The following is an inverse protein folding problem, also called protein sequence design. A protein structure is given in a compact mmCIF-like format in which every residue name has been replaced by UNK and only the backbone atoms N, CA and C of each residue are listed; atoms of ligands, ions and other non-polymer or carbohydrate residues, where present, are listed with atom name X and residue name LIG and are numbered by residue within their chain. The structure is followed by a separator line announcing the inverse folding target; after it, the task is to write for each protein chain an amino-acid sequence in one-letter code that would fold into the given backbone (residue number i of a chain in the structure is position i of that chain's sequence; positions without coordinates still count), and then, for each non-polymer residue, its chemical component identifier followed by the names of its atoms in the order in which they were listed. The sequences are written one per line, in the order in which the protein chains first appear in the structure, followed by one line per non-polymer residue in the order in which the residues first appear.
data_IF_228406391849
#
_entry.id   IF_228406391849
#
_cell.length_a   1.000
_cell.length_b   1.000
_cell.length_c   1.000
_cell.angle_alpha   90.00
_cell.angle_beta   90.00
_cell.angle_gamma   90.00
#
_symmetry.space_group_name_H-M   'P 1'
#
loop_
_entity.id
_entity.type
_entity.pdbx_description
1 polymer ?
#
# COMPACT_ATOMS: atom_id res chain seq x y z
N UNK A 1 -41.76 -40.75 49.13
CA UNK A 1 -41.87 -39.66 48.15
C UNK A 1 -41.03 -40.40 47.23
N UNK A 2 -41.29 -40.80 45.89
CA UNK A 2 -40.25 -41.68 44.59
C UNK A 2 -39.70 -40.25 43.61
N UNK A 3 -38.59 -39.82 44.79
CA UNK A 3 -37.97 -38.82 43.82
C UNK A 3 -37.14 -39.39 42.20
N UNK A 4 -37.60 -38.75 41.36
CA UNK A 4 -37.41 -38.94 39.96
C UNK A 4 -35.91 -38.72 39.35
N UNK A 5 -35.10 -39.38 40.05
CA UNK A 5 -33.66 -39.25 39.70
C UNK A 5 -32.99 -39.36 38.08
N UNK A 6 -33.81 -39.57 37.20
CA UNK A 6 -33.57 -39.66 35.67
C UNK A 6 -33.45 -37.91 35.42
N UNK A 7 -33.97 -37.06 36.20
CA UNK A 7 -34.19 -35.83 35.62
C UNK A 7 -32.87 -34.88 35.87
N UNK A 8 -32.10 -35.38 36.78
CA UNK A 8 -30.76 -34.32 37.05
C UNK A 8 -29.39 -35.58 36.36
N UNK A 9 -29.54 -36.40 36.28
CA UNK A 9 -28.95 -37.19 35.01
C UNK A 9 -28.97 -36.87 33.81
N UNK A 10 -29.92 -36.53 33.50
CA UNK A 10 -30.36 -35.91 31.56
C UNK A 10 -30.03 -34.64 31.71
N UNK A 11 -30.49 -33.61 32.80
CA UNK A 11 -29.70 -32.18 33.00
C UNK A 11 -27.91 -32.27 32.51
N UNK A 12 -27.85 -33.29 33.51
CA UNK A 12 -25.48 -32.89 33.91
C UNK A 12 -25.01 -33.71 32.48
N UNK A 13 -25.73 -34.59 31.21
CA UNK A 13 -25.44 -35.04 30.58
C UNK A 13 -25.84 -33.85 29.11
N UNK A 14 -27.00 -32.83 28.82
CA UNK A 14 -26.90 -31.77 28.41
C UNK A 14 -26.16 -30.45 28.83
N UNK A 15 -25.62 -30.33 29.93
CA UNK A 15 -24.72 -29.80 30.48
C UNK A 15 -23.08 -29.75 30.37
N UNK A 16 -23.15 -31.22 29.92
CA UNK A 16 -21.84 -31.94 29.53
C UNK A 16 -21.57 -31.37 27.93
N UNK A 17 -22.66 -31.76 27.43
CA UNK A 17 -23.15 -31.35 25.56
C UNK A 17 -22.36 -29.79 25.55
N UNK A 18 -23.06 -28.99 25.61
CA UNK A 18 -23.02 -27.94 26.15
C UNK A 18 -21.86 -27.06 26.30
N UNK A 19 -21.28 -27.99 27.31
CA UNK A 19 -19.85 -27.34 27.95
C UNK A 19 -18.79 -27.90 26.79
N UNK A 20 -19.12 -28.72 26.41
CA UNK A 20 -17.75 -29.09 25.14
C UNK A 20 -17.92 -28.65 23.81
N UNK A 21 -19.45 -28.00 23.13
CA UNK A 21 -19.41 -27.52 22.47
C UNK A 21 -19.01 -25.82 22.59
N UNK A 22 -19.24 -25.66 23.53
CA UNK A 22 -18.56 -24.17 24.18
C UNK A 22 -17.18 -24.30 24.22
N UNK A 23 -16.64 -25.41 24.80
CA UNK A 23 -15.31 -24.73 24.63
C UNK A 23 -14.60 -25.15 22.88
N UNK A 24 -15.01 -26.31 22.63
CA UNK A 24 -14.68 -25.94 20.64
C UNK A 24 -15.14 -24.84 20.31
N UNK A 25 -15.93 -23.84 20.54
CA UNK A 25 -16.42 -22.99 19.89
C UNK A 25 -15.07 -21.70 20.42
N UNK A 26 -14.73 -21.81 21.83
CA UNK A 26 -13.59 -20.76 22.26
C UNK A 26 -12.21 -21.09 21.56
N UNK A 27 -11.86 -22.38 21.77
CA UNK A 27 -10.37 -22.45 21.88
C UNK A 27 -10.23 -22.73 20.20
N UNK A 28 -11.23 -23.49 19.65
CA UNK A 28 -10.97 -24.28 18.05
C UNK A 28 -11.46 -23.05 16.95
N UNK A 29 -12.68 -22.44 17.38
CA UNK A 29 -13.31 -22.16 15.91
C UNK A 29 -13.49 -20.77 16.00
N UNK A 30 -13.27 -19.88 17.37
CA UNK A 30 -12.99 -18.55 17.67
C UNK A 30 -11.29 -18.14 17.43
N UNK A 31 -10.39 -18.85 17.85
CA UNK A 31 -8.95 -18.47 17.23
C UNK A 31 -8.56 -18.58 15.81
N UNK A 32 -9.15 -19.48 15.15
CA UNK A 32 -9.07 -19.98 13.44
C UNK A 32 -10.13 -19.08 13.03
N UNK A 33 -11.16 -18.62 13.25
CA UNK A 33 -11.83 -17.18 12.43
C UNK A 33 -11.10 -15.86 12.71
N UNK A 34 -10.75 -15.41 14.02
CA UNK A 34 -9.76 -14.72 13.84
C UNK A 34 -8.74 -14.57 12.91
N UNK A 35 -7.50 -15.40 12.97
CA UNK A 35 -6.75 -15.94 11.83
C UNK A 35 -7.34 -15.77 10.27
N UNK A 36 -7.98 -16.37 10.25
CA UNK A 36 -8.58 -16.24 8.93
C UNK A 36 -8.96 -15.36 8.69
N UNK A 37 -9.80 -14.66 9.65
CA UNK A 37 -10.42 -13.15 9.00
C UNK A 37 -8.69 -12.22 8.64
N UNK A 38 -8.02 -11.87 9.93
CA UNK A 38 -6.93 -11.46 9.77
C UNK A 38 -5.73 -11.48 8.55
N UNK A 39 -5.95 -12.92 7.83
CA UNK A 39 -5.41 -12.84 6.69
C UNK A 39 -5.88 -12.34 5.42
N UNK A 40 -7.24 -12.44 5.59
CA UNK A 40 -8.09 -12.09 4.59
C UNK A 40 -8.39 -10.47 4.65
N UNK A 41 -7.82 -10.12 5.88
CA UNK A 41 -7.72 -8.56 5.70
C UNK A 41 -6.70 -7.62 5.37
N UNK A 42 -5.88 -8.88 5.79
CA UNK A 42 -4.40 -8.13 4.83
C UNK A 42 -4.05 -8.16 3.84
N UNK A 43 -4.82 -9.49 3.07
CA UNK A 43 -4.89 -9.45 1.97
C UNK A 43 -5.68 -8.41 1.00
N UNK A 44 -6.88 -7.57 2.08
CA UNK A 44 -7.22 -6.71 1.38
C UNK A 44 -6.74 -5.25 1.49
N UNK A 45 -6.01 -4.95 2.40
CA UNK A 45 -5.73 -4.04 2.83
C UNK A 45 -3.97 -4.37 3.20
N UNK A 46 -2.65 -4.41 2.67
CA UNK A 46 -1.90 -5.15 2.69
C UNK A 46 -1.04 -3.76 3.42
N UNK A 47 -0.08 -4.06 4.27
CA UNK A 47 0.58 -3.21 5.09
C UNK A 47 1.34 -2.17 5.08
N UNK A 48 1.75 -2.20 3.83
CA UNK A 48 2.73 -1.72 2.54
C UNK A 48 1.78 -0.74 1.49
N UNK A 49 0.41 -0.13 1.97
CA UNK A 49 -0.47 0.69 1.51
C UNK A 49 0.03 2.39 1.13
N UNK A 50 1.23 2.43 1.67
CA UNK A 50 2.07 3.66 1.38
C UNK A 50 3.22 3.44 1.59
N UNK A 51 4.19 3.97 0.06
CA UNK A 51 5.72 3.84 0.25
C UNK A 51 6.42 5.14 -0.31
N UNK A 52 7.49 5.81 0.41
CA UNK A 52 7.98 6.31 0.48
C UNK A 52 9.22 6.44 -0.49
N UNK A 53 9.52 7.48 -1.35
CA UNK A 53 10.53 7.40 -2.69
C UNK A 53 11.36 8.50 -2.42
N UNK A 54 12.68 8.40 -2.30
CA UNK A 54 13.61 9.15 -2.23
C UNK A 54 13.53 9.74 -3.72
N UNK A 55 13.72 10.97 -3.86
CA UNK A 55 14.32 11.80 -5.52
C UNK A 55 15.44 11.19 -5.99
N UNK A 56 16.49 10.98 -4.88
CA UNK A 56 17.63 10.56 -4.83
C UNK A 56 17.73 9.20 -6.16
N UNK A 57 16.55 8.38 -5.91
CA UNK A 57 16.54 7.19 -6.32
C UNK A 57 16.05 7.51 -8.03
N UNK A 58 15.68 8.51 -8.91
CA UNK A 58 15.63 8.66 -10.13
C UNK A 58 16.60 9.13 -10.97
N UNK A 59 16.41 8.92 -11.97
CA UNK A 59 17.78 8.81 -12.79
C UNK A 59 17.29 10.33 -13.52
N UNK A 60 18.06 11.23 -13.93
CA UNK A 60 18.35 12.52 -13.67
C UNK A 60 18.39 12.60 -15.84
N UNK A 61 17.32 12.81 -16.36
CA UNK A 61 17.28 12.34 -17.79
C UNK A 61 17.90 14.25 -18.19
N UNK A 62 18.22 14.00 -19.89
CA UNK A 62 17.54 15.44 -20.49
C UNK A 62 16.54 15.42 -21.39
N UNK A 63 16.02 16.06 -21.56
CA UNK A 63 14.70 16.32 -22.41
C UNK A 63 14.38 17.71 -23.00
N UNK A 64 14.18 17.41 -24.00
CA UNK A 64 13.95 19.28 -24.22
C UNK A 64 12.78 20.09 -24.03
N UNK A 65 11.23 19.04 -23.25
CA UNK A 65 10.30 19.48 -22.82
C UNK A 65 10.43 20.30 -21.19
N UNK A 66 11.21 19.72 -20.48
CA UNK A 66 11.80 20.36 -19.40
C UNK A 66 13.13 20.64 -19.11
N UNK A 67 13.20 22.30 -18.40
CA UNK A 67 14.52 22.61 -17.49
C UNK A 67 14.93 20.79 -16.85
N UNK A 68 14.27 20.19 -15.70
CA UNK A 68 15.13 18.73 -15.54
C UNK A 68 14.29 18.41 -15.09
N UNK A 69 14.64 17.25 -15.75
CA UNK A 69 13.48 15.43 -15.62
C UNK A 69 14.12 14.86 -15.18
N UNK A 70 13.57 13.93 -14.12
CA UNK A 70 13.58 12.97 -13.06
C UNK A 70 12.75 12.14 -13.38
N UNK A 71 13.29 10.79 -14.22
CA UNK A 71 12.57 9.99 -14.89
C UNK A 71 12.44 8.71 -13.83
N UNK A 72 11.98 7.94 -13.47
CA UNK A 72 12.41 6.24 -12.80
C UNK A 72 11.60 5.42 -13.54
N UNK A 73 11.49 4.07 -13.51
CA UNK A 73 11.10 2.84 -14.33
C UNK A 73 10.24 2.30 -13.29
N UNK A 74 8.80 1.92 -13.30
CA UNK A 74 8.46 1.26 -12.55
C UNK A 74 8.52 -0.21 -12.69
N UNK A 75 8.81 -0.90 -11.07
CA UNK A 75 8.31 -2.44 -11.37
C UNK A 75 7.37 -3.00 -10.96
N UNK A 76 6.45 -3.67 -11.70
CA UNK A 76 5.41 -3.95 -11.04
C UNK A 76 5.73 -5.38 -10.23
N UNK A 77 5.08 -5.25 -8.98
CA UNK A 77 5.17 -6.42 -8.25
C UNK A 77 3.93 -7.03 -8.17
N UNK A 78 3.61 -8.57 -8.35
CA UNK A 78 2.43 -9.20 -7.78
C UNK A 78 1.87 -8.68 -6.60
N UNK A 79 0.51 -8.76 -6.34
CA UNK A 79 -0.33 -8.56 -5.06
C UNK A 79 0.43 -9.14 -3.85
N UNK A 80 0.77 -10.80 -3.89
CA UNK A 80 1.09 -11.58 -3.30
C UNK A 80 2.68 -11.54 -2.71
N UNK A 81 3.28 -10.38 -3.20
CA UNK A 81 4.63 -10.34 -2.55
C UNK A 81 4.86 -8.92 -2.08
N UNK A 82 5.48 -8.70 -0.77
CA UNK A 82 5.76 -7.47 -0.31
C UNK A 82 6.37 -6.69 -1.02
N UNK A 83 5.92 -5.35 -1.12
CA UNK A 83 7.17 -3.96 -1.76
C UNK A 83 7.87 -4.06 -1.04
N UNK A 84 9.09 -4.32 -2.33
CA UNK A 84 10.74 -3.89 -1.47
C UNK A 84 10.56 -2.20 -1.20
N UNK A 85 11.81 -2.27 -0.49
CA UNK A 85 11.85 -0.37 0.36
C UNK A 85 12.48 0.40 -0.72
N UNK A 86 12.44 1.27 -1.23
CA UNK A 86 13.21 2.01 -1.80
C UNK A 86 14.54 2.33 -0.66
N UNK A 87 15.72 2.77 -0.71
CA UNK A 87 16.54 3.24 0.11
C UNK A 87 17.40 4.45 -0.07
N UNK A 88 17.46 5.44 0.48
CA UNK A 88 17.86 6.96 0.03
C UNK A 88 19.30 6.98 -0.16
N UNK A 89 20.02 5.93 -0.74
CA UNK A 89 21.72 5.71 -0.96
C UNK A 89 22.45 6.53 -2.35
N UNK A 90 21.27 7.94 -2.68
CA UNK A 90 21.79 8.11 -4.05
C UNK A 90 22.11 7.13 -5.20
N UNK A 91 21.82 5.90 -5.11
CA UNK A 91 22.07 4.99 -6.13
C UNK A 91 20.22 5.26 -6.90
N UNK A 92 20.22 5.08 -8.32
CA UNK A 92 19.19 5.13 -9.03
C UNK A 92 18.82 3.81 -8.75
N UNK A 93 17.10 3.28 -8.38
CA UNK A 93 16.34 2.47 -8.10
C UNK A 93 15.22 2.46 -8.96
N UNK A 94 14.56 1.22 -9.31
CA UNK A 94 13.34 1.13 -9.70
C UNK A 94 12.47 1.60 -8.73
N UNK A 95 11.22 1.92 -8.78
CA UNK A 95 10.08 2.17 -7.65
C UNK A 95 9.36 0.85 -8.28
N UNK A 96 8.98 0.46 -6.88
CA UNK A 96 7.75 -0.78 -7.04
C UNK A 96 7.10 -0.46 -6.82
N UNK A 97 5.76 -0.88 -7.90
CA UNK A 97 4.56 -0.46 -7.64
C UNK A 97 3.90 -1.66 -7.15
N UNK A 98 2.70 -2.07 -7.32
CA UNK A 98 1.42 -3.57 -6.91
C UNK A 98 1.04 -3.08 -8.51
N UNK A 99 0.67 -4.38 -9.43
CA UNK A 99 -0.06 -4.06 -10.38
C UNK A 99 -1.58 -4.13 -10.40
N UNK A 100 -2.29 -3.07 -11.19
CA UNK A 100 -3.57 -3.06 -10.64
C UNK A 100 -4.26 -2.07 -10.19
N UNK A 101 -3.36 -1.21 -9.28
CA UNK A 101 -3.63 -0.78 -8.46
C UNK A 101 -3.37 0.61 -8.64
N UNK A 102 -4.32 1.32 -8.31
CA UNK A 102 -4.15 2.94 -8.14
C UNK A 102 -3.47 3.48 -7.02
N UNK A 103 -2.74 4.15 -7.76
CA UNK A 103 -1.95 5.25 -6.47
C UNK A 103 -2.36 6.35 -6.69
N UNK A 104 -2.69 7.11 -5.19
CA UNK A 104 -2.32 8.93 -4.98
C UNK A 104 -0.63 8.80 -4.74
N UNK A 105 0.10 10.02 -5.25
CA UNK A 105 0.94 10.84 -5.42
C UNK A 105 0.71 12.26 -4.24
N UNK A 106 2.03 11.78 -3.12
CA UNK A 106 2.36 13.20 -2.84
C UNK A 106 3.97 13.36 -2.92
N UNK A 107 3.96 14.53 -3.18
CA UNK A 107 5.25 14.96 -3.56
C UNK A 107 6.08 16.18 -2.58
N UNK A 108 6.73 15.76 -1.84
CA UNK A 108 7.34 17.39 -1.30
C UNK A 108 8.73 17.55 -1.99
N UNK A 109 9.07 18.46 -2.45
CA UNK A 109 10.35 18.88 -3.54
C UNK A 109 10.55 20.08 -2.43
N UNK A 110 12.58 20.12 -2.06
CA UNK A 110 12.88 20.92 -1.22
C UNK A 110 14.64 20.74 -2.19
N UNK A 111 14.58 22.26 -2.30
CA UNK A 111 15.79 22.43 -3.17
C UNK A 111 16.53 23.93 -3.52
N UNK A 112 17.42 24.39 -3.92
CA UNK A 112 18.54 25.70 -3.66
C UNK A 112 18.42 25.68 -5.40
N UNK A 113 18.22 27.00 -5.54
CA UNK A 113 17.99 27.36 -7.17
C UNK A 113 19.43 28.43 -7.17
N UNK A 114 20.18 27.99 -7.92
CA UNK A 114 21.28 28.98 -8.41
C UNK A 114 21.14 29.69 -9.89
N UNK A 115 21.40 30.64 -10.17
CA UNK A 115 21.32 31.45 -11.61
C UNK A 115 23.04 31.71 -12.19
N UNK A 116 23.58 31.44 -12.61
CA UNK A 116 24.16 31.86 -13.75
C UNK A 116 24.59 33.53 -13.95
N UNK A 117 25.29 34.67 -13.67
CA UNK A 117 25.90 35.51 -14.16
C UNK A 117 25.57 36.30 -15.42
N UNK A 118 25.87 35.22 -16.15
CA UNK A 118 25.74 36.10 -17.56
C UNK A 118 24.33 35.91 -18.03
N UNK A 119 23.31 35.48 -17.65
CA UNK A 119 21.75 35.27 -17.83
C UNK A 119 20.95 36.20 -16.75
N UNK A 120 20.26 37.15 -17.64
CA UNK A 120 19.65 38.41 -17.03
C UNK A 120 18.16 38.57 -16.05
N UNK A 121 18.33 37.60 -15.21
CA UNK A 121 17.44 38.08 -14.19
C UNK A 121 17.55 38.89 -13.47
N UNK A 122 17.06 39.86 -13.79
CA UNK A 122 17.25 41.55 -12.59
C UNK A 122 16.47 41.19 -11.24
N UNK A 123 15.66 39.67 -10.65
CA UNK A 123 14.80 39.69 -9.56
C UNK A 123 14.90 37.87 -9.09
N UNK A 124 15.10 38.10 -7.81
CA UNK A 124 15.52 37.01 -7.24
C UNK A 124 14.57 35.40 -7.27
N UNK A 125 12.87 36.37 -7.37
CA UNK A 125 11.70 35.66 -7.47
C UNK A 125 11.92 35.03 -9.07
N UNK A 126 11.90 33.94 -9.39
CA UNK A 126 11.44 33.30 -10.49
C UNK A 126 10.07 32.34 -10.12
N UNK A 127 9.56 31.93 -11.48
CA UNK A 127 8.82 31.04 -11.23
C UNK A 127 8.92 29.61 -12.06
N UNK A 128 8.45 28.37 -11.41
CA UNK A 128 9.06 27.26 -11.94
C UNK A 128 7.51 26.62 -11.96
N UNK A 129 7.38 26.19 -13.10
CA UNK A 129 6.47 25.36 -13.21
C UNK A 129 6.67 23.65 -12.83
N UNK A 130 6.14 22.69 -11.97
CA UNK A 130 6.19 20.87 -11.37
C UNK A 130 5.45 20.44 -12.66
N UNK A 131 6.02 19.64 -12.95
CA UNK A 131 4.98 18.57 -13.72
C UNK A 131 5.13 17.22 -13.21
N UNK A 132 4.18 16.47 -13.16
CA UNK A 132 4.40 15.10 -13.03
C UNK A 132 3.26 14.41 -14.38
N UNK A 133 4.26 13.48 -14.71
CA UNK A 133 3.64 12.56 -15.88
C UNK A 133 3.75 11.66 -15.86
N UNK A 134 3.15 10.31 -16.46
CA UNK A 134 3.50 8.98 -16.61
C UNK A 134 4.03 8.57 -17.57
N UNK A 135 5.05 7.76 -18.60
CA UNK A 135 5.13 7.36 -19.81
C UNK A 135 4.47 5.86 -19.78
N UNK A 136 3.81 5.81 -20.87
CA UNK A 136 3.09 4.46 -21.54
C UNK A 136 3.31 4.15 -22.52
N UNK A 137 3.58 2.73 -22.65
CA UNK A 137 4.34 2.03 -23.77
C UNK A 137 3.15 1.96 -24.76
N UNK A 138 4.28 3.11 -25.82
CA UNK A 138 3.72 3.55 -27.32
C UNK A 138 2.53 4.66 -27.65
N UNK A 139 2.56 5.51 -26.36
CA UNK A 139 1.64 6.33 -26.39
C UNK A 139 2.35 7.68 -25.74
N UNK A 140 1.88 8.78 -26.26
CA UNK A 140 1.93 10.02 -25.71
C UNK A 140 1.83 9.78 -24.14
N UNK A 141 2.89 11.14 -23.56
CA UNK A 141 3.12 10.88 -22.03
C UNK A 141 1.91 11.69 -21.32
N UNK A 142 1.00 10.79 -20.29
CA UNK A 142 0.00 11.14 -19.64
C UNK A 142 0.58 12.29 -18.60
N UNK A 143 0.14 13.73 -18.47
CA UNK A 143 -0.13 14.59 -17.71
C UNK A 143 -0.81 14.07 -16.37
N UNK A 144 -0.31 14.09 -15.23
CA UNK A 144 -1.20 13.75 -14.10
C UNK A 144 -1.57 14.70 -13.60
N UNK A 145 -0.70 16.02 -13.17
CA UNK A 145 -0.74 17.35 -12.71
C UNK A 145 0.69 18.02 -13.11
N UNK A 146 -0.06 19.69 -13.20
CA UNK A 146 1.36 20.62 -13.36
C UNK A 146 0.74 22.04 -12.27
N UNK A 147 1.79 22.42 -11.63
CA UNK A 147 1.62 23.68 -10.42
C UNK A 147 2.84 24.30 -10.94
N UNK A 148 2.33 25.59 -11.19
CA UNK A 148 3.44 26.59 -11.50
C UNK A 148 3.05 27.45 -9.51
N UNK A 149 4.09 27.34 -9.45
CA UNK A 149 5.25 27.63 -7.79
C UNK A 149 6.09 29.16 -7.79
N UNK A 150 6.34 29.82 -7.53
CA UNK A 150 7.33 30.80 -7.14
C UNK A 150 7.98 30.05 -5.90
N UNK A 151 9.23 30.67 -6.97
CA UNK A 151 10.63 30.38 -5.68
C UNK A 151 11.68 31.21 -6.33
N UNK A 152 12.17 31.01 -5.48
CA UNK A 152 13.19 32.22 -4.85
C UNK A 152 15.12 31.72 -5.31
N UNK A 153 15.58 32.31 -6.37
CA UNK A 153 17.07 31.48 -6.84
C UNK A 153 18.30 32.96 -6.47
N UNK A 154 19.04 32.38 -6.32
CA UNK A 154 20.82 32.45 -5.59
C UNK A 154 21.50 33.24 -6.97
N UNK A 155 21.30 34.41 -6.80
CA UNK A 155 22.24 35.01 -7.63
C UNK A 155 24.00 35.12 -6.96
N UNK A 156 24.53 34.91 -7.91
CA UNK A 156 26.28 35.61 -7.63
C UNK A 156 26.55 36.54 -6.55
N UNK A 157 25.64 37.79 -6.67
CA UNK A 157 25.70 38.74 -6.37
C UNK A 157 25.12 39.11 -4.66
N UNK A 158 23.80 38.10 -4.63
CA UNK A 158 23.68 37.82 -3.32
C UNK A 158 24.25 37.60 -1.95
N UNK A 159 24.07 38.16 -1.46
CA UNK A 159 24.97 38.19 0.30
C UNK A 159 23.89 38.06 1.67
N UNK A 160 24.11 36.80 2.17
CA UNK A 160 23.27 37.19 3.44
C UNK A 160 23.64 37.87 4.19
N UNK A 161 22.61 39.24 4.20
CA UNK A 161 22.67 40.69 5.32
C UNK A 161 22.22 40.19 6.91
N UNK A 162 23.17 39.84 7.47
CA UNK A 162 22.88 39.52 8.93
C UNK A 162 21.95 40.97 9.34
N UNK A 163 21.14 40.74 10.15
CA UNK A 163 20.52 41.81 10.81
C UNK A 163 21.52 42.13 12.04
N UNK A 164 22.38 43.74 11.57
CA UNK A 164 23.20 44.15 12.72
C UNK A 164 22.42 44.19 13.93
N UNK A 165 23.18 43.80 14.86
CA UNK A 165 23.17 43.12 16.39
C UNK A 165 22.91 41.84 16.69
N UNK A 166 22.15 40.95 16.08
CA UNK A 166 21.98 39.59 16.30
C UNK A 166 23.15 39.00 16.26
N UNK A 167 24.04 38.00 17.76
CA UNK A 167 24.80 37.14 17.30
C UNK A 167 24.19 35.77 16.69
N UNK A 168 25.28 34.98 15.77
CA UNK A 168 24.87 34.21 15.05
C UNK A 168 24.41 32.89 16.24
N UNK A 169 23.60 32.89 16.76
CA UNK A 169 23.16 31.82 17.34
C UNK A 169 23.04 30.31 16.24
N UNK A 170 23.44 30.22 15.27
CA UNK A 170 23.08 29.38 14.66
C UNK A 170 24.13 29.40 13.68
N UNK A 171 24.38 27.77 13.31
CA UNK A 171 25.34 28.21 11.82
C UNK A 171 25.24 28.39 10.72
N UNK A 172 25.85 29.03 9.39
CA UNK A 172 25.51 30.04 8.24
C UNK A 172 24.80 28.91 7.66
N UNK A 173 25.37 28.17 7.47
CA UNK A 173 24.08 27.06 6.42
C UNK A 173 22.65 26.70 7.50
N UNK A 174 22.83 26.87 8.36
CA UNK A 174 21.29 27.03 8.33
C UNK A 174 20.17 27.91 8.49
N UNK A 175 21.30 29.11 8.07
CA UNK A 175 20.74 30.63 7.93
C UNK A 175 19.81 30.74 6.25
N UNK A 176 21.23 30.18 5.52
CA UNK A 176 20.79 29.30 3.98
C UNK A 176 19.83 28.92 3.65
N UNK A 177 19.32 27.74 4.67
CA UNK A 177 18.63 26.77 4.57
C UNK A 177 17.16 27.80 5.52
N UNK A 178 16.99 28.49 5.56
CA UNK A 178 15.95 28.88 6.11
C UNK A 178 15.29 30.20 5.70
N UNK A 179 16.79 30.69 4.45
CA UNK A 179 15.92 32.22 3.85
C UNK A 179 16.05 31.25 2.27
N UNK A 180 16.72 30.52 1.76
CA UNK A 180 17.22 30.33 0.20
C UNK A 180 16.29 28.77 -0.10
N UNK A 181 16.48 28.14 0.54
CA UNK A 181 15.27 26.23 0.43
C UNK A 181 14.15 26.99 -0.16
N UNK A 182 13.69 26.50 -0.99
CA UNK A 182 12.63 26.21 -2.01
C UNK A 182 11.93 25.31 -1.59
N UNK A 183 10.48 25.22 -0.78
CA UNK A 183 9.84 23.85 -0.47
C UNK A 183 8.66 23.78 -1.48
N UNK A 184 8.32 22.89 -1.82
CA UNK A 184 7.19 22.55 -2.81
C UNK A 184 6.34 21.69 -2.25
N UNK A 185 5.37 21.51 -1.95
CA UNK A 185 4.64 20.38 -1.49
C UNK A 185 3.03 20.49 -2.56
N UNK A 186 3.12 19.37 -2.63
CA UNK A 186 2.36 18.47 -3.88
C UNK A 186 1.16 17.35 -3.41
N UNK A 187 0.13 18.03 -2.92
CA UNK A 187 -0.97 16.53 -2.26
C UNK A 187 -1.60 15.85 -2.99
N UNK A 188 -2.12 14.74 -3.16
CA UNK A 188 -3.43 14.19 -3.95
C UNK A 188 -2.94 14.37 -5.46
N UNK A 189 -1.70 14.07 -5.90
CA UNK A 189 -1.73 13.96 -7.32
C UNK A 189 -2.42 12.81 -7.84
N UNK A 190 -3.44 13.11 -8.80
CA UNK A 190 -4.31 12.41 -9.82
C UNK A 190 -3.82 10.77 -9.62
N UNK A 191 -4.89 10.18 -9.34
CA UNK A 191 -4.67 8.69 -9.39
C UNK A 191 -3.53 7.98 -10.64
N UNK A 192 -2.26 7.57 -10.23
CA UNK A 192 -1.50 7.19 -10.94
C UNK A 192 -2.04 5.82 -11.09
N UNK A 193 -2.42 5.58 -12.28
CA UNK A 193 -2.79 4.11 -12.67
C UNK A 193 -1.42 2.67 -13.34
N UNK A 194 -1.10 1.57 -12.50
CA UNK A 194 -0.37 0.63 -12.54
C UNK A 194 -0.61 -0.08 -13.37
N UNK A 195 -1.22 0.13 -14.71
CA UNK A 195 -1.66 -0.80 -15.72
C UNK A 195 -0.57 -1.26 -16.55
N UNK A 196 -0.96 -2.32 -17.33
CA UNK A 196 0.42 -3.20 -18.14
C UNK A 196 1.26 -2.33 -19.07
N UNK A 197 0.32 -1.00 -19.51
CA UNK A 197 1.08 0.16 -20.25
C UNK A 197 1.79 0.89 -19.50
N UNK A 198 1.76 1.31 -18.25
CA UNK A 198 2.52 2.48 -17.86
C UNK A 198 3.58 2.17 -17.21
N UNK A 199 4.88 2.57 -17.76
CA UNK A 199 6.32 2.09 -17.41
C UNK A 199 7.52 3.25 -16.85
N UNK A 200 7.01 4.39 -17.11
CA UNK A 200 7.86 4.92 -15.95
C UNK A 200 7.19 6.23 -15.06
N UNK A 201 7.20 6.79 -14.19
CA UNK A 201 7.17 8.15 -13.47
C UNK A 201 7.80 8.98 -13.88
N UNK A 202 7.49 10.51 -14.05
CA UNK A 202 8.11 11.15 -14.85
C UNK A 202 7.93 12.81 -14.28
N UNK A 203 9.07 13.56 -13.57
CA UNK A 203 8.99 14.45 -12.73
C UNK A 203 9.82 15.25 -13.47
N UNK A 204 9.11 16.69 -13.90
CA UNK A 204 10.10 17.82 -14.66
C UNK A 204 9.45 19.44 -14.09
N UNK A 205 10.57 19.99 -14.02
CA UNK A 205 10.95 21.20 -13.43
C UNK A 205 10.81 22.04 -15.14
N UNK A 206 9.87 23.26 -14.91
CA UNK A 206 10.13 23.68 -16.29
C UNK A 206 10.35 25.56 -14.95
N UNK A 207 11.26 25.91 -15.70
CA UNK A 207 11.48 27.59 -15.45
C UNK A 207 11.05 29.16 -16.04
N UNK A 208 10.14 29.82 -16.48
CA UNK A 208 9.86 30.46 -17.17
C UNK A 208 10.51 31.85 -17.18
N UNK A 209 11.71 31.43 -17.84
CA UNK A 209 12.68 32.06 -18.37
C UNK A 209 11.80 33.24 -19.53
N UNK A 210 12.13 34.54 -19.20
CA UNK A 210 12.02 36.01 -20.28
C UNK A 210 12.13 34.99 -21.63
N UNK A 211 10.85 34.96 -22.57
CA UNK A 211 10.60 34.33 -23.49
C UNK A 211 11.31 34.07 -24.69
N UNK A 212 12.31 35.46 -24.31
CA UNK A 212 13.64 36.10 -25.55
C UNK A 212 14.48 34.95 -25.14
N UNK A 213 14.66 33.72 -24.35
CA UNK A 213 15.93 32.68 -23.99
C UNK A 213 15.03 31.30 -24.12
N UNK A 214 13.98 31.05 -24.88
CA UNK A 214 13.38 30.19 -24.55
C UNK A 214 14.35 28.69 -25.41
N UNK A 215 15.01 29.11 -26.47
CA UNK A 215 15.52 28.31 -27.71
C UNK A 215 16.98 27.92 -27.71
N UNK A 216 17.84 27.75 -26.81
CA UNK A 216 19.37 27.55 -26.03
C UNK A 216 19.23 26.39 -25.27
N UNK A 217 19.51 25.19 -26.26
CA UNK A 217 19.58 23.60 -25.73
C UNK A 217 19.63 23.54 -23.73
N UNK A 218 19.35 22.85 -23.95
CA UNK A 218 18.83 22.59 -21.51
C UNK A 218 20.53 21.34 -21.67
N UNK A 219 21.51 21.36 -20.77
CA UNK A 219 22.71 20.58 -21.02
C UNK A 219 22.59 20.46 -19.23
N UNK A 220 22.75 19.39 -18.55
CA UNK A 220 22.16 18.90 -17.33
C UNK A 220 24.16 19.02 -16.60
N UNK A 221 24.42 19.43 -15.79
CA UNK A 221 25.43 19.21 -15.15
C UNK A 221 26.68 19.63 -15.46
N UNK A 222 26.55 20.45 -16.08
CA UNK A 222 27.74 21.45 -16.59
C UNK A 222 27.35 22.89 -16.54
N UNK A 223 27.86 23.79 -15.31
CA UNK A 223 27.80 24.73 -15.07
C UNK A 223 27.38 26.11 -16.15
N UNK A 224 28.22 25.75 -17.82
CA UNK A 224 28.02 26.71 -18.61
C UNK A 224 27.07 26.94 -19.72
N UNK A 225 26.03 25.94 -19.66
CA UNK A 225 24.63 26.33 -20.71
C UNK A 225 23.47 26.57 -19.98
N UNK A 226 23.18 26.42 -18.57
CA UNK A 226 21.68 26.27 -18.30
C UNK A 226 22.04 27.46 -17.04
N UNK A 227 20.74 28.61 -17.78
CA UNK A 227 20.81 29.56 -16.81
C UNK A 227 20.36 28.91 -15.35
N UNK A 228 19.76 28.39 -15.00
CA UNK A 228 19.37 27.55 -13.67
C UNK A 228 20.35 26.30 -13.36
N UNK A 229 20.59 26.17 -11.98
CA UNK A 229 21.35 25.34 -11.33
C UNK A 229 20.00 25.01 -10.07
N UNK A 230 19.65 23.36 -10.33
CA UNK A 230 18.88 23.39 -9.51
C UNK A 230 19.83 22.38 -8.11
N UNK A 231 19.94 22.22 -7.20
CA UNK A 231 20.45 21.78 -5.85
C UNK A 231 19.30 20.75 -5.11
N UNK A 232 19.26 19.56 -5.40
CA UNK A 232 17.82 19.02 -4.74
C UNK A 232 18.57 18.33 -3.02
N UNK A 233 17.64 18.63 -2.45
CA UNK A 233 17.63 18.37 -0.76
C UNK A 233 17.45 16.87 -0.80
N UNK A 234 18.42 15.96 0.25
CA UNK A 234 18.28 14.68 0.46
C UNK A 234 16.65 14.43 0.52
N UNK A 235 16.21 15.64 1.50
CA UNK A 235 14.42 15.50 2.07
C UNK A 235 13.87 15.61 1.01
N UNK A 236 13.80 15.37 -0.12
CA UNK A 236 12.99 15.50 -1.52
C UNK A 236 12.42 14.00 -1.50
N UNK A 237 11.34 13.84 -1.74
CA UNK A 237 10.65 12.40 -1.81
C UNK A 237 9.10 12.81 -1.92
N UNK A 238 8.57 11.53 -2.63
CA UNK A 238 7.66 11.11 -3.28
C UNK A 238 7.30 9.97 -2.09
N UNK A 239 5.34 10.44 -1.96
CA UNK A 239 4.71 9.59 -1.21
C UNK A 239 3.81 8.98 -1.94
N UNK A 240 3.66 7.47 -2.56
CA UNK A 240 3.35 6.81 -3.04
C UNK A 240 2.05 5.76 -1.97
N UNK A 241 1.02 6.69 -1.95
CA UNK A 241 -0.61 5.83 -1.88
C UNK A 241 -1.52 5.43 -2.47
N UNK A 242 -1.79 3.73 -1.25
CA UNK A 242 -2.97 3.45 -2.55
C UNK A 242 -3.96 4.30 -2.15
N UNK A 243 -5.32 4.13 -3.39
CA UNK A 243 -5.80 5.11 -3.71
C UNK A 243 -7.28 4.14 -3.16
N UNK A 244 -8.09 4.73 -1.90
CA UNK A 244 -9.12 3.42 -1.53
C UNK A 244 -10.01 4.52 -1.76
N UNK A 245 -10.32 5.55 -2.94
CA UNK A 245 -11.20 6.74 -2.82
C UNK A 245 -13.03 6.34 -2.61
N UNK A 246 -13.02 5.30 -2.99
CA UNK A 246 -14.74 4.23 -2.75
C UNK A 246 -14.81 2.68 -2.83
N UNK A 247 -15.24 2.05 -1.61
CA UNK A 247 -15.93 1.34 -1.29
C UNK A 247 -15.43 0.57 -0.10
N UNK A 248 -15.97 -1.07 -0.08
CA UNK A 248 -15.84 -1.99 1.43
C UNK A 248 -14.29 -1.41 2.19
N UNK A 249 -12.89 -1.34 1.33
CA UNK A 249 -11.70 -0.96 1.62
C UNK A 249 -11.51 0.05 2.40
N UNK A 250 -12.23 1.26 2.32
CA UNK A 250 -12.04 2.39 2.64
C UNK A 250 -12.87 2.31 4.50
N UNK A 251 -13.91 1.93 3.82
CA UNK A 251 -14.66 1.29 5.21
C UNK A 251 -14.54 0.64 6.45
N UNK A 252 -13.65 -0.21 5.44
CA UNK A 252 -12.70 -1.14 6.56
C UNK A 252 -11.20 -0.07 6.91
N UNK A 253 -11.26 0.07 6.62
CA UNK A 253 -9.88 1.14 7.12
C UNK A 253 -10.13 2.43 8.18
N UNK A 254 -11.34 2.71 7.58
CA UNK A 254 -11.85 4.07 8.97
C UNK A 254 -13.01 3.17 9.82
N UNK A 255 -13.06 2.52 9.98
CA UNK A 255 -14.07 1.28 11.08
C UNK A 255 -13.08 -0.25 11.42
N UNK A 256 -11.52 -0.04 11.58
CA UNK A 256 -10.35 -0.93 11.79
C UNK A 256 -11.25 -2.00 12.37
N UNK A 257 -11.59 -1.44 13.96
CA UNK A 257 -11.79 -2.57 15.05
C UNK A 257 -13.24 -3.17 14.71
N UNK A 258 -14.31 -2.18 14.33
CA UNK A 258 -15.27 -3.12 14.00
C UNK A 258 -15.77 -3.56 12.65
N UNK A 259 -14.98 -3.35 11.63
CA UNK A 259 -14.62 -4.64 10.66
C UNK A 259 -13.82 -6.12 11.38
N UNK A 260 -12.89 -6.11 12.08
CA UNK A 260 -11.70 -6.67 12.58
C UNK A 260 -13.57 -7.86 13.50
N UNK A 261 -14.04 -7.27 14.53
CA UNK A 261 -14.88 -7.63 14.99
C UNK A 261 -16.28 -8.25 14.07
N UNK A 262 -16.99 -7.67 13.45
CA UNK A 262 -17.73 -7.96 12.40
C UNK A 262 -17.10 -8.92 11.80
N UNK A 263 -15.95 -8.60 10.61
CA UNK A 263 -15.24 -9.82 10.05
C UNK A 263 -15.25 -11.22 10.82
N UNK A 264 -14.66 -10.99 12.02
CA UNK A 264 -14.66 -12.40 12.72
C UNK A 264 -16.17 -13.25 13.30
N UNK A 265 -16.79 -12.50 13.66
CA UNK A 265 -18.18 -12.99 13.55
C UNK A 265 -18.57 -13.95 12.22
N UNK A 266 -18.89 -12.88 11.40
CA UNK A 266 -18.80 -13.60 9.75
C UNK A 266 -17.94 -14.86 9.08
N UNK A 267 -17.05 -15.12 9.88
CA UNK A 267 -15.58 -16.15 9.77
C UNK A 267 -16.32 -17.44 9.98
N UNK A 268 -16.27 -17.22 11.69
CA UNK A 268 -16.87 -17.95 12.89
C UNK A 268 -18.16 -18.22 12.52
N UNK A 269 -19.78 -17.44 11.95
CA UNK A 269 -20.37 -18.47 11.69
C UNK A 269 -19.72 -19.34 10.08
N UNK A 270 -19.42 -18.86 9.35
CA UNK A 270 -19.55 -19.86 8.26
C UNK A 270 -17.95 -21.14 9.04
N UNK A 271 -17.32 -20.84 9.61
CA UNK A 271 -16.98 -22.50 10.40
C UNK A 271 -17.54 -23.33 10.86
N UNK A 272 -18.44 -22.41 12.08
CA UNK A 272 -19.37 -23.37 12.35
C UNK A 272 -20.35 -23.88 11.51
N UNK A 273 -20.85 -23.01 10.78
CA UNK A 273 -21.87 -24.00 9.72
C UNK A 273 -21.06 -24.87 8.92
N UNK A 274 -19.83 -24.49 8.52
CA UNK A 274 -19.50 -25.94 7.88
C UNK A 274 -18.88 -27.28 8.85
N UNK A 275 -19.08 -26.80 10.10
CA UNK A 275 -18.87 -28.00 10.79
C UNK A 275 -19.98 -28.59 11.13
N UNK A 276 -21.19 -27.93 11.21
CA UNK A 276 -22.17 -28.60 11.44
C UNK A 276 -22.74 -29.34 10.13
N UNK A 277 -22.17 -28.97 9.01
CA UNK A 277 -22.59 -29.80 7.84
C UNK A 277 -21.72 -31.19 7.99
N UNK A 278 -20.65 -30.79 8.20
CA UNK A 278 -19.34 -32.00 8.58
C UNK A 278 -19.90 -33.45 9.10
N UNK A 279 -20.51 -32.97 10.72
CA UNK A 279 -20.98 -33.75 11.33
C UNK A 279 -21.85 -34.48 11.37
N UNK A 280 -23.30 -33.36 10.28
CA UNK A 280 -24.07 -33.90 10.31
C UNK A 280 -24.14 -35.28 9.13
N UNK A 281 -23.12 -35.05 8.31
CA UNK A 281 -22.92 -35.74 7.06
C UNK A 281 -22.20 -36.88 7.55
N UNK A 282 -21.24 -36.54 8.48
CA UNK A 282 -20.05 -37.88 9.35
C UNK A 282 -21.52 -38.94 10.01
N UNK A 283 -22.34 -38.32 10.93
CA UNK A 283 -23.19 -39.03 11.32
C UNK A 283 -24.28 -40.06 10.94
N UNK A 284 -24.13 -39.10 9.13
CA UNK A 284 -25.78 -40.04 8.07
C UNK A 284 -24.95 -41.26 8.10
N UNK A 285 -23.77 -41.06 7.31
CA UNK A 285 -22.55 -42.05 6.45
C UNK A 285 -22.30 -42.95 7.72
N UNK A 286 -22.24 -42.87 8.88
CA UNK A 286 -22.05 -43.82 10.00
C UNK A 286 -23.06 -44.56 10.48
N UNK A 287 -23.77 -44.18 10.32
CA UNK A 287 -25.17 -44.79 10.81
C UNK A 287 -25.96 -46.00 9.80
N UNK A 288 -25.53 -45.14 8.70
CA UNK A 288 -25.89 -46.16 7.20
C UNK A 288 -24.79 -47.69 7.32
N UNK A 289 -23.80 -47.38 7.39
CA UNK A 289 -22.62 -48.07 7.46
C UNK A 289 -23.26 -48.96 8.74
N UNK A 290 -23.60 -48.69 9.70
CA UNK A 290 -23.68 -49.62 11.03
C UNK A 290 -25.50 -50.31 10.44
N UNK A 291 -26.30 -49.54 10.12
CA UNK A 291 -27.10 -50.27 9.29
C UNK A 291 -26.95 -51.50 8.62
N UNK A 292 -26.56 -51.26 7.70
CA UNK A 292 -25.65 -52.26 6.60
C UNK A 292 -24.57 -53.92 7.16
N UNK A 293 -24.26 -52.94 8.31
CA UNK A 293 -23.35 -53.87 9.34
C UNK A 293 -24.75 -54.78 10.14
N UNK A 294 -25.19 -54.62 10.50
CA UNK A 294 -26.73 -55.33 11.50
C UNK A 294 -27.30 -56.13 10.43
N UNK A 295 -27.88 -55.69 9.52
CA UNK A 295 -27.94 -56.71 8.62
C UNK A 295 -27.55 -57.91 7.63
N UNK A 296 -26.21 -57.88 7.92
CA UNK A 296 -25.69 -58.77 7.75
C UNK A 296 -25.04 -59.67 8.62
N UNK A 297 -25.42 -59.48 9.73
CA UNK A 297 -25.40 -60.24 11.20
C UNK A 297 -26.18 -60.83 11.30
N UNK A 298 -27.29 -60.21 11.25
CA UNK A 298 -28.86 -61.07 11.02
C UNK A 298 -29.42 -62.42 10.24
N UNK A 299 -28.78 -62.21 8.95
CA UNK A 299 -28.84 -62.78 7.99
C UNK A 299 -28.00 -64.22 8.52
N UNK A 300 -26.56 -64.19 9.03
CA UNK A 300 -25.58 -65.08 9.65
C UNK A 300 -26.08 -66.27 10.83
N UNK A 301 -26.81 -64.80 11.63
CA UNK A 301 -27.83 -66.12 12.33
C UNK A 301 -28.78 -66.49 12.37
N UNK A 302 -29.54 -66.26 11.04
CA UNK A 302 -30.33 -67.08 10.85
C UNK A 302 -30.15 -68.57 9.99
N UNK A 303 -29.42 -67.94 9.03
CA UNK A 303 -28.73 -69.52 8.39
C UNK A 303 -28.04 -70.56 9.08
N UNK A 304 -27.30 -70.34 10.28
CA UNK A 304 -26.88 -71.03 11.15
C UNK A 304 -28.14 -71.97 11.85
N UNK A 305 -29.12 -71.26 12.15
CA UNK A 305 -30.39 -71.78 13.09
C UNK A 305 -31.47 -73.03 11.79
N UNK A 306 -31.15 -72.48 10.56
CA UNK A 306 -31.99 -73.66 9.70
C UNK A 306 -30.84 -74.68 9.14
N UNK A 307 -29.98 -74.59 9.17
CA UNK A 307 -29.03 -76.06 9.30
C UNK A 307 -28.85 -76.64 10.56
N UNK A 308 -29.20 -75.99 11.87
CA UNK A 308 -29.41 -77.05 13.06
C UNK A 308 -30.05 -77.65 12.97
N UNK A 309 -31.13 -76.94 12.43
CA UNK A 309 -33.06 -77.56 12.11
C UNK A 309 -32.67 -79.00 11.55
N UNK A 310 -32.34 -79.30 10.24
CA UNK A 310 -31.82 -79.98 9.38
C UNK A 310 -31.03 -81.47 9.89
N UNK A 311 -30.57 -81.04 11.09
CA UNK A 311 -29.72 -82.16 11.49
C UNK A 311 -30.73 -82.89 12.56
N UNK A 312 -31.45 -82.51 12.49
CA UNK A 312 -32.73 -83.46 13.59
C UNK A 312 -33.07 -84.23 12.85
#
# INVERSE_FOLDING_TARGET
MKLNISWPFQLMQWTSYVTVIFIVQIIIILPLSFISFNDFYQYLIPTDSSQLVPLSAFNLTESGRCHFQYTQLLDKVSAHQDLPIVKPNGLIQHIPVREHIDYRIDATFKFFCLINEEDTAKHNLQTATVSVYTLRKGSNPLLLHSKYVPIVCITPQDKITLPEGKQLKHSRLSQYRTEWLNEIKIDDISDLTTDSQTESLVIGFNFIADERYATKGYNHGYPYRNAYTLLMNEESKLNLRINFNQGIRNLMLRYRIITYVVGTIVVHILISFLMIITTVTAFYLTNQKLAESDDHRGKKVSDRFTEARKQK
#
